data_IF_191376685726
#
_entry.id   IF_191376685726
#
_cell.length_a   1.000
_cell.length_b   1.000
_cell.length_c   1.000
_cell.angle_alpha   90.00
_cell.angle_beta   90.00
_cell.angle_gamma   90.00
#
_symmetry.space_group_name_H-M   'P 1'
#
loop_
_entity.id
_entity.type
_entity.pdbx_description
1 polymer ?
#
# COMPACT_ATOMS: atom_id res chain seq x y z
N UNK A 1 2.80 25.42 61.93
CA UNK A 1 3.82 25.72 60.44
C UNK A 1 3.89 24.80 60.36
N UNK A 2 3.02 23.56 59.40
CA UNK A 2 3.14 22.38 58.69
C UNK A 2 2.45 21.86 57.85
N UNK A 3 2.28 23.12 57.06
CA UNK A 3 1.71 22.79 55.64
C UNK A 3 2.34 22.94 54.41
N UNK A 4 3.65 23.47 54.06
CA UNK A 4 4.52 23.37 52.73
C UNK A 4 5.36 22.85 52.67
N UNK A 5 5.42 21.40 53.01
CA UNK A 5 6.28 20.41 52.54
C UNK A 5 5.44 19.22 51.57
N UNK A 6 4.03 19.25 51.49
CA UNK A 6 3.09 18.25 51.16
C UNK A 6 3.62 18.90 49.41
N UNK A 7 3.44 20.35 49.05
CA UNK A 7 3.08 20.79 47.92
C UNK A 7 4.30 20.66 46.79
N UNK A 8 5.81 20.45 47.27
CA UNK A 8 6.93 20.03 46.73
C UNK A 8 6.69 18.60 46.02
N UNK A 9 6.36 17.57 46.49
CA UNK A 9 6.29 16.26 46.19
C UNK A 9 5.48 16.20 44.77
N UNK A 10 3.91 17.02 44.71
CA UNK A 10 3.28 16.97 43.85
C UNK A 10 3.52 17.55 42.89
N UNK A 11 4.71 17.83 42.35
CA UNK A 11 4.96 19.07 41.30
C UNK A 11 6.20 18.09 41.00
N UNK A 12 6.83 17.21 41.51
CA UNK A 12 7.88 16.55 40.66
C UNK A 12 7.65 15.16 40.21
N UNK A 13 6.61 14.68 40.02
CA UNK A 13 5.53 13.63 39.26
C UNK A 13 5.01 14.29 37.58
N UNK A 14 4.31 14.98 37.93
CA UNK A 14 4.75 15.83 36.21
C UNK A 14 5.43 15.90 35.25
N UNK A 15 7.12 15.74 35.10
CA UNK A 15 8.00 15.46 34.40
C UNK A 15 8.31 14.32 33.94
N UNK A 16 7.94 13.52 34.05
CA UNK A 16 8.29 12.35 33.18
C UNK A 16 7.06 12.28 31.80
N UNK A 17 7.89 13.23 31.06
CA UNK A 17 6.99 13.32 30.11
C UNK A 17 7.35 12.17 29.21
N UNK A 18 6.72 10.65 28.95
CA UNK A 18 6.65 9.94 28.06
C UNK A 18 7.79 10.30 26.82
N UNK A 19 9.14 9.82 26.92
CA UNK A 19 9.60 9.28 25.29
C UNK A 19 8.84 7.69 25.19
N UNK A 20 7.32 8.16 24.46
CA UNK A 20 7.20 6.79 24.20
C UNK A 20 7.91 6.53 22.38
N UNK A 21 8.61 5.37 22.55
CA UNK A 21 9.12 5.02 21.40
C UNK A 21 7.97 4.32 20.64
N UNK A 22 7.21 5.31 19.97
CA UNK A 22 6.30 4.67 19.02
C UNK A 22 7.06 3.90 18.11
N UNK A 23 7.22 2.50 17.94
CA UNK A 23 7.65 2.12 17.03
C UNK A 23 6.32 1.98 15.68
N UNK A 24 6.63 3.15 14.76
CA UNK A 24 5.77 2.76 13.68
C UNK A 24 5.89 1.60 12.71
N UNK A 25 4.92 1.01 13.49
CA UNK A 25 4.71 -0.24 12.67
C UNK A 25 4.26 0.23 10.49
N UNK A 26 4.30 -0.33 9.91
CA UNK A 26 4.06 0.03 8.70
C UNK A 26 2.85 -0.63 8.44
N UNK A 27 2.05 0.29 8.25
CA UNK A 27 0.52 0.13 8.10
C UNK A 27 -0.11 -0.70 6.75
N UNK A 28 0.32 -1.75 6.82
CA UNK A 28 -0.21 -2.68 5.75
C UNK A 28 -1.44 -2.85 4.83
N UNK A 29 -2.49 -2.50 5.83
CA UNK A 29 -4.19 -2.35 5.33
C UNK A 29 -3.98 -1.31 4.31
N UNK A 30 -3.65 0.35 5.04
CA UNK A 30 -3.74 1.00 4.25
C UNK A 30 -3.04 1.46 3.24
N UNK A 31 -1.60 1.04 3.12
CA UNK A 31 -0.81 0.29 2.19
C UNK A 31 -1.36 -0.05 0.81
N UNK A 32 -2.06 -1.12 1.45
CA UNK A 32 -2.91 -2.03 0.48
C UNK A 32 -4.07 -1.17 -0.15
N UNK A 33 -4.91 -0.52 0.20
CA UNK A 33 -6.26 -0.09 0.07
C UNK A 33 -5.54 1.48 -0.88
N UNK A 34 -4.30 1.94 -0.42
CA UNK A 34 -3.71 3.16 -1.33
C UNK A 34 -2.91 2.72 -2.91
N UNK A 35 -2.50 1.16 -2.66
CA UNK A 35 -2.01 0.43 -4.24
C UNK A 35 -3.44 0.25 -4.75
N UNK A 36 -4.67 -0.64 -4.29
CA UNK A 36 -5.49 -0.62 -5.06
C UNK A 36 -5.74 0.73 -5.71
N UNK A 37 -5.99 1.96 -5.12
CA UNK A 37 -6.59 3.11 -5.79
C UNK A 37 -6.02 3.58 -6.96
N UNK A 38 -4.54 2.96 -7.12
CA UNK A 38 -2.91 3.66 -7.93
C UNK A 38 -3.41 3.04 -8.95
N UNK A 39 -3.93 1.32 -8.66
CA UNK A 39 -3.64 0.63 -9.84
C UNK A 39 -5.04 0.61 -10.47
N UNK A 40 -5.68 0.94 -9.85
CA UNK A 40 -7.10 1.37 -11.07
C UNK A 40 -7.14 1.75 -11.77
N UNK A 41 -6.75 3.08 -11.11
CA UNK A 41 -6.02 4.43 -12.13
C UNK A 41 -5.81 4.35 -13.08
N UNK A 42 -4.42 3.15 -12.70
CA UNK A 42 -3.53 3.15 -14.04
C UNK A 42 -3.87 1.90 -15.29
N UNK A 43 -4.74 1.14 -14.11
CA UNK A 43 -5.32 0.06 -15.85
C UNK A 43 -6.27 0.65 -16.13
N UNK A 44 -7.41 1.49 -15.83
CA UNK A 44 -8.88 2.07 -15.81
C UNK A 44 -9.86 1.26 -15.55
N UNK A 45 -11.09 1.38 -15.42
CA UNK A 45 -12.25 1.04 -15.14
C UNK A 45 -12.93 -0.16 -15.72
N UNK A 46 -12.17 -0.13 -17.60
CA UNK A 46 -12.82 -1.18 -18.35
C UNK A 46 -11.66 -2.73 -18.23
N UNK A 47 -10.83 -2.46 -17.71
CA UNK A 47 -9.91 -3.66 -18.01
C UNK A 47 -10.14 -5.27 -17.22
N UNK A 48 -11.66 -5.19 -17.08
CA UNK A 48 -12.14 -6.43 -16.34
C UNK A 48 -11.41 -6.87 -15.40
N UNK A 49 -11.09 -6.39 -14.72
CA UNK A 49 -10.30 -6.30 -13.06
C UNK A 49 -11.44 -7.20 -11.95
N UNK A 50 -10.39 -8.16 -11.81
CA UNK A 50 -11.42 -9.14 -11.10
C UNK A 50 -11.72 -8.49 -9.54
N UNK A 51 -12.78 -8.40 -8.92
CA UNK A 51 -13.13 -7.75 -8.05
C UNK A 51 -12.22 -7.89 -6.58
N UNK A 52 -11.88 -6.95 -6.21
CA UNK A 52 -10.53 -7.22 -5.03
C UNK A 52 -10.84 -8.36 -4.16
N UNK A 53 -10.47 -9.29 -4.06
CA UNK A 53 -10.41 -10.49 -2.90
C UNK A 53 -10.52 -9.42 -1.49
N UNK A 54 -11.66 -9.54 -0.96
CA UNK A 54 -12.22 -9.17 0.64
C UNK A 54 -10.98 -9.46 1.49
N UNK A 55 -10.22 -7.97 2.14
CA UNK A 55 -9.29 -8.60 3.11
C UNK A 55 -10.46 -9.07 3.87
N UNK A 56 -9.65 -10.23 4.59
CA UNK A 56 -10.53 -11.56 4.99
C UNK A 56 -11.26 -10.59 6.30
N UNK A 57 -11.77 -10.65 7.02
CA UNK A 57 -12.52 -9.99 7.94
C UNK A 57 -11.68 -10.16 8.72
N UNK A 58 -10.53 -9.51 9.54
CA UNK A 58 -10.06 -9.47 10.87
C UNK A 58 -11.78 -9.39 11.64
N UNK A 59 -12.11 -10.05 12.90
CA UNK A 59 -13.30 -10.12 13.06
C UNK A 59 -13.84 -8.61 13.32
N UNK A 60 -14.45 -8.18 12.85
CA UNK A 60 -14.75 -6.46 13.89
C UNK A 60 -15.64 -6.78 14.48
N UNK A 61 -15.18 -6.29 15.63
CA UNK A 61 -16.29 -6.79 17.19
C UNK A 61 -17.98 -6.74 16.62
N UNK A 62 -18.50 -7.17 16.79
CA UNK A 62 -20.03 -7.14 16.31
C UNK A 62 -20.83 -6.09 17.29
N UNK A 63 -21.04 -4.69 16.50
CA UNK A 63 -21.52 -3.45 16.85
C UNK A 63 -22.69 -4.10 17.32
N UNK A 64 -23.75 -5.26 17.39
CA UNK A 64 -24.70 -5.28 17.88
C UNK A 64 -25.19 -6.17 18.93
N UNK A 65 -23.68 -5.98 19.91
CA UNK A 65 -23.88 -5.85 21.33
C UNK A 65 -24.07 -4.61 21.79
N UNK A 66 -25.49 -4.70 22.24
CA UNK A 66 -26.58 -4.06 22.91
C UNK A 66 -25.59 -3.32 24.69
N UNK A 67 -25.47 -2.39 24.08
CA UNK A 67 -24.64 -1.56 25.35
C UNK A 67 -24.86 -1.34 26.61
N UNK A 68 -24.64 -3.28 27.06
CA UNK A 68 -24.99 -2.20 28.74
C UNK A 68 -23.67 -2.67 29.78
N UNK A 69 -23.13 -1.46 29.16
CA UNK A 69 -21.85 -1.08 29.91
C UNK A 69 -21.45 -0.33 31.06
N UNK A 70 -21.60 -0.79 31.91
CA UNK A 70 -21.92 -0.26 33.75
C UNK A 70 -21.15 1.34 33.52
N UNK A 71 -22.09 2.13 34.21
CA UNK A 71 -21.33 3.73 34.26
C UNK A 71 -20.17 3.69 33.90
N UNK A 72 -19.35 2.91 35.12
CA UNK A 72 -18.15 2.81 35.63
C UNK A 72 -16.97 2.80 34.10
N UNK A 73 -17.51 1.99 33.00
CA UNK A 73 -16.68 1.72 32.03
C UNK A 73 -16.73 3.43 31.31
N UNK A 74 -17.76 3.63 30.94
CA UNK A 74 -18.15 4.99 30.14
C UNK A 74 -17.22 6.13 30.92
N UNK A 75 -16.84 6.41 32.34
CA UNK A 75 -15.90 7.01 32.81
C UNK A 75 -14.48 6.93 32.36
N UNK A 76 -13.84 5.40 32.21
CA UNK A 76 -12.48 5.43 31.50
C UNK A 76 -12.38 5.49 30.25
N UNK A 77 -13.56 5.34 29.56
CA UNK A 77 -13.56 6.19 27.83
C UNK A 77 -13.44 7.69 27.53
N UNK A 78 -13.52 8.18 28.76
CA UNK A 78 -13.02 9.80 29.03
C UNK A 78 -11.82 9.86 29.06
N UNK A 79 -11.05 9.13 30.00
CA UNK A 79 -9.86 9.58 30.53
C UNK A 79 -8.96 8.98 29.11
N UNK A 80 -8.96 7.56 28.32
CA UNK A 80 -8.74 6.49 27.76
C UNK A 80 -9.18 7.31 26.21
N UNK A 81 -8.75 8.70 25.31
CA UNK A 81 -8.71 7.88 23.95
C UNK A 81 -9.04 7.37 23.16
N UNK A 82 -9.57 6.14 22.49
CA UNK A 82 -9.42 5.19 21.80
C UNK A 82 -7.97 5.64 21.28
N UNK A 83 -6.88 5.24 20.62
CA UNK A 83 -6.29 5.31 19.85
C UNK A 83 -6.32 4.97 18.39
N UNK A 84 -7.15 6.24 17.92
CA UNK A 84 -7.26 6.48 16.98
C UNK A 84 -6.21 6.01 15.86
N UNK A 85 -6.18 4.81 14.79
CA UNK A 85 -5.30 4.64 13.87
C UNK A 85 -4.50 5.33 13.39
N UNK A 86 -3.42 4.18 13.03
CA UNK A 86 -2.28 4.83 12.07
C UNK A 86 -3.10 5.39 11.07
N UNK A 87 -2.60 6.53 10.35
CA UNK A 87 -3.03 7.57 9.61
C UNK A 87 -2.82 7.00 8.05
N UNK A 88 -3.47 7.33 7.61
CA UNK A 88 -3.80 7.10 6.01
C UNK A 88 -2.43 7.51 4.95
N UNK A 89 -1.89 6.18 4.67
CA UNK A 89 -1.00 6.45 3.32
C UNK A 89 -0.87 7.73 2.69
N UNK A 90 -0.20 8.21 2.15
CA UNK A 90 -0.17 9.86 1.66
C UNK A 90 0.03 9.00 0.10
N UNK A 91 -0.67 9.45 -0.63
CA UNK A 91 -0.35 8.92 -2.22
C UNK A 91 -1.10 10.35 -3.14
N UNK A 92 -0.73 11.75 -2.73
CA UNK A 92 -1.37 12.48 -3.16
C UNK A 92 -0.22 14.03 -3.10
N UNK A 93 1.07 13.65 -3.13
CA UNK A 93 1.98 14.04 -3.34
C UNK A 93 2.33 14.93 -4.77
N UNK A 94 2.74 15.67 -5.34
CA UNK A 94 2.90 16.19 -6.89
C UNK A 94 4.42 14.81 -7.49
N UNK A 95 5.21 14.47 -6.83
CA UNK A 95 5.91 13.51 -7.20
C UNK A 95 4.82 12.21 -7.64
N UNK A 96 4.00 11.72 -6.93
CA UNK A 96 3.25 10.34 -6.85
C UNK A 96 2.10 10.56 -7.78
N UNK A 97 1.54 11.91 -7.90
CA UNK A 97 0.55 12.22 -8.74
C UNK A 97 1.10 12.36 -10.34
N UNK A 98 2.37 12.70 -10.47
CA UNK A 98 3.25 12.59 -11.83
C UNK A 98 3.73 11.19 -12.33
N UNK A 99 4.44 10.75 -11.56
CA UNK A 99 4.16 8.97 -11.43
C UNK A 99 3.23 8.09 -11.97
N UNK A 100 2.27 8.77 -10.99
CA UNK A 100 1.16 7.78 -11.59
C UNK A 100 0.17 8.02 -12.81
N UNK A 101 0.31 9.50 -13.54
CA UNK A 101 -0.51 10.07 -14.49
C UNK A 101 0.86 9.18 -15.90
N UNK A 102 2.00 9.06 -15.61
CA UNK A 102 3.02 8.95 -16.38
C UNK A 102 2.45 6.99 -16.59
N UNK A 103 2.68 6.37 -15.67
CA UNK A 103 2.15 5.23 -15.84
C UNK A 103 0.51 4.76 -16.26
N UNK A 104 0.12 5.46 -15.94
CA UNK A 104 -1.57 5.59 -16.33
C UNK A 104 -1.84 5.84 -17.92
N UNK A 105 -0.49 6.98 -18.94
CA UNK A 105 -0.61 7.81 -20.19
C UNK A 105 0.16 5.86 -20.63
N UNK A 106 0.77 4.77 -20.02
CA UNK A 106 1.85 4.13 -20.83
C UNK A 106 1.42 3.02 -21.01
N UNK A 107 -0.23 2.71 -19.93
CA UNK A 107 -0.48 1.16 -20.13
C UNK A 107 -1.33 0.60 -20.88
N UNK A 108 -2.04 1.79 -21.84
CA UNK A 108 -2.60 1.29 -22.97
C UNK A 108 -2.04 0.63 -23.86
N UNK A 109 -0.61 0.82 -24.17
CA UNK A 109 0.62 0.63 -25.12
C UNK A 109 0.81 -0.42 -24.13
N UNK A 110 1.27 -0.78 -23.29
CA UNK A 110 1.48 -1.90 -22.88
C UNK A 110 0.68 -3.29 -22.39
N UNK A 111 -1.17 -3.16 -22.77
CA UNK A 111 -2.21 -3.90 -22.56
C UNK A 111 -2.02 -4.73 -23.76
N UNK A 112 -1.73 -4.63 -24.66
CA UNK A 112 -1.34 -5.63 -26.12
C UNK A 112 -0.09 -6.76 -25.45
N UNK A 113 0.91 -6.10 -25.36
CA UNK A 113 1.57 -7.22 -24.46
C UNK A 113 1.05 -7.97 -23.38
N UNK A 114 0.62 -7.45 -22.43
CA UNK A 114 0.00 -8.18 -21.19
C UNK A 114 -0.99 -9.03 -21.72
N UNK A 115 -1.88 -9.02 -22.95
CA UNK A 115 -2.80 -9.53 -23.53
C UNK A 115 -2.59 -10.76 -24.28
N UNK A 116 -1.48 -10.80 -25.00
CA UNK A 116 -0.97 -11.91 -25.81
C UNK A 116 0.71 -12.39 -24.94
N UNK A 117 0.41 -12.14 -24.06
CA UNK A 117 1.60 -13.12 -22.79
C UNK A 117 2.85 -12.68 -22.92
N UNK A 118 3.07 -11.58 -24.02
CA UNK A 118 4.45 -11.22 -24.09
C UNK A 118 5.28 -10.60 -22.96
N UNK A 119 4.48 -10.20 -22.11
CA UNK A 119 4.88 -9.58 -20.65
C UNK A 119 4.10 -10.32 -19.86
N UNK A 120 5.05 -10.15 -18.58
CA UNK A 120 4.20 -10.28 -17.11
C UNK A 120 4.87 -9.73 -15.69
N UNK A 121 4.46 -9.91 -14.71
CA UNK A 121 4.49 -9.27 -13.71
C UNK A 121 5.78 -10.08 -12.81
N UNK A 122 6.77 -9.79 -12.20
CA UNK A 122 7.55 -10.60 -11.42
C UNK A 122 6.75 -10.91 -10.16
N UNK A 123 7.26 -11.60 -9.25
CA UNK A 123 7.15 -11.79 -7.77
C UNK A 123 6.94 -10.39 -6.77
N UNK A 124 8.19 -9.64 -7.32
CA UNK A 124 8.25 -7.92 -6.93
C UNK A 124 7.04 -7.21 -7.23
N UNK A 125 6.57 -7.56 -8.52
CA UNK A 125 5.65 -6.65 -8.84
C UNK A 125 6.12 -5.94 -9.69
N UNK A 126 7.31 -5.51 -10.48
CA UNK A 126 8.03 -5.38 -11.37
C UNK A 126 7.74 -6.17 -12.62
N UNK A 127 7.75 -5.70 -13.87
CA UNK A 127 7.57 -6.52 -15.67
C UNK A 127 8.57 -7.11 -15.81
N UNK A 128 8.11 -8.23 -16.65
CA UNK A 128 9.03 -8.93 -17.63
C UNK A 128 8.92 -8.70 -18.66
N UNK A 129 10.02 -8.78 -19.40
CA UNK A 129 9.44 -9.21 -20.81
C UNK A 129 9.58 -11.17 -21.07
N UNK A 130 8.51 -11.74 -20.63
CA UNK A 130 8.43 -12.85 -20.40
C UNK A 130 8.67 -13.97 -22.01
N UNK A 131 8.01 -13.22 -23.41
CA UNK A 131 8.38 -13.96 -24.66
C UNK A 131 8.37 -13.15 -25.44
N UNK A 132 9.51 -13.30 -26.35
CA UNK A 132 9.99 -11.84 -27.00
C UNK A 132 8.90 -12.72 -28.34
N UNK A 133 8.99 -14.32 -28.69
CA UNK A 133 8.68 -14.09 -29.95
C UNK A 133 6.94 -13.96 -30.01
N UNK A 134 6.24 -13.81 -28.90
CA UNK A 134 5.04 -13.41 -29.15
C UNK A 134 5.27 -11.99 -29.51
N UNK A 135 6.44 -11.42 -29.80
CA UNK A 135 6.56 -9.81 -30.27
C UNK A 135 7.65 -9.57 -31.44
N UNK A 136 6.31 -9.03 -32.10
CA UNK A 136 6.52 -8.53 -33.82
C UNK A 136 8.17 -7.88 -33.87
N UNK A 137 8.76 -8.02 -34.21
CA UNK A 137 10.49 -7.47 -34.71
C UNK A 137 10.16 -6.21 -34.46
N UNK A 138 9.16 -5.43 -35.10
CA UNK A 138 9.17 -3.43 -35.03
C UNK A 138 8.91 -3.71 -33.70
N UNK A 139 8.45 -4.43 -32.46
CA UNK A 139 8.09 -3.71 -31.61
C UNK A 139 8.81 -4.43 -30.41
N UNK A 140 10.08 -4.93 -30.76
CA UNK A 140 10.77 -5.61 -29.92
C UNK A 140 11.53 -4.49 -28.79
N UNK A 141 12.09 -3.40 -29.40
CA UNK A 141 12.71 -2.45 -29.22
C UNK A 141 11.73 -1.69 -28.24
N UNK A 142 10.06 -1.23 -28.96
CA UNK A 142 9.65 -0.41 -28.14
C UNK A 142 8.73 -1.45 -26.50
N UNK A 143 8.64 -2.45 -26.56
CA UNK A 143 8.56 -3.10 -24.88
C UNK A 143 9.20 -3.09 -24.44
N UNK A 144 10.57 -3.59 -24.99
CA UNK A 144 11.77 -2.76 -23.63
C UNK A 144 11.80 -2.40 -23.06
N UNK A 145 11.68 -0.74 -23.88
CA UNK A 145 11.99 0.51 -23.31
C UNK A 145 10.66 0.47 -22.46
N UNK A 146 9.79 -0.09 -22.85
CA UNK A 146 8.30 0.36 -21.62
C UNK A 146 8.15 -0.23 -20.47
N UNK A 147 8.85 -1.50 -21.03
CA UNK A 147 9.23 -2.35 -19.51
C UNK A 147 9.76 -1.81 -18.13
N UNK A 148 10.93 -1.30 -19.53
CA UNK A 148 11.96 -0.55 -18.19
C UNK A 148 11.64 1.01 -17.73
N UNK A 149 11.13 1.65 -18.25
CA UNK A 149 9.97 2.93 -18.13
C UNK A 149 9.15 2.51 -17.34
N UNK A 150 8.30 1.87 -17.41
CA UNK A 150 7.47 1.39 -16.44
C UNK A 150 8.07 0.86 -15.27
N UNK A 151 9.04 -0.22 -15.12
CA UNK A 151 9.98 -0.39 -13.55
C UNK A 151 10.14 0.83 -13.04
N UNK A 152 11.07 1.93 -14.09
CA UNK A 152 11.45 2.86 -13.14
C UNK A 152 10.35 3.77 -12.57
N UNK A 153 9.36 3.84 -13.06
CA UNK A 153 8.38 4.51 -12.77
C UNK A 153 7.60 3.94 -11.06
N UNK A 154 7.24 2.53 -11.58
CA UNK A 154 6.60 2.07 -10.16
C UNK A 154 7.95 2.03 -9.10
N UNK A 155 9.56 2.05 -9.18
CA UNK A 155 10.50 1.97 -8.22
C UNK A 155 10.61 3.32 -7.70
N UNK A 156 9.95 4.27 -8.68
CA UNK A 156 10.24 6.09 -7.88
C UNK A 156 8.88 5.99 -7.27
N UNK A 157 7.98 5.47 -7.67
CA UNK A 157 6.60 5.59 -6.63
C UNK A 157 6.72 5.31 -5.30
N UNK A 158 6.81 3.52 -4.93
CA UNK A 158 7.54 3.05 -3.74
C UNK A 158 8.25 4.43 -2.74
N UNK A 159 9.28 4.87 -3.38
CA UNK A 159 10.58 5.69 -2.77
C UNK A 159 9.36 7.19 -2.18
N UNK A 160 8.90 7.72 -3.34
CA UNK A 160 8.19 9.17 -3.17
C UNK A 160 6.77 9.05 -2.27
N UNK A 161 6.36 7.74 -1.95
CA UNK A 161 5.22 7.47 -1.03
C UNK A 161 6.10 6.73 0.31
N UNK A 162 6.88 6.10 0.54
CA UNK A 162 7.75 6.36 1.40
C UNK A 162 8.29 7.33 1.85
N UNK A 163 8.38 8.93 1.20
CA UNK A 163 9.13 9.96 1.59
C UNK A 163 7.87 11.00 1.99
N UNK A 164 6.64 10.63 1.18
CA UNK A 164 5.61 11.43 1.49
C UNK A 164 5.09 11.37 2.38
N UNK A 165 5.54 9.90 3.27
CA UNK A 165 4.79 9.63 4.83
C UNK A 165 5.95 9.86 5.63
N UNK A 166 7.04 10.20 5.73
CA UNK A 166 7.74 10.39 6.50
C UNK A 166 9.15 9.45 7.22
N UNK A 167 8.76 8.50 6.22
CA UNK A 167 8.83 6.84 6.53
C UNK A 167 9.87 6.43 5.44
N UNK A 168 11.13 6.87 5.01
CA UNK A 168 11.91 6.35 4.10
C UNK A 168 12.37 4.60 4.01
N UNK A 169 11.74 4.37 5.59
CA UNK A 169 12.20 2.86 5.64
C UNK A 169 11.56 1.64 5.17
N UNK A 170 10.17 2.90 4.61
CA UNK A 170 9.00 1.64 4.14
C UNK A 170 9.06 1.53 3.26
N UNK A 171 10.52 1.89 2.02
CA UNK A 171 10.13 1.66 1.33
C UNK A 171 9.65 0.16 0.38
N UNK A 172 10.34 -0.90 0.92
CA UNK A 172 10.51 -2.21 1.02
C UNK A 172 9.26 -3.16 1.38
N UNK A 173 8.71 -2.09 2.44
CA UNK A 173 7.21 -3.12 2.60
C UNK A 173 5.97 -2.70 1.75
N UNK A 174 6.22 -1.31 1.35
CA UNK A 174 4.97 -0.82 0.32
C UNK A 174 5.75 -1.30 -0.81
N UNK A 175 6.71 -1.58 -1.57
CA UNK A 175 6.89 -2.38 -2.48
C UNK A 175 6.37 -3.87 -2.67
N UNK A 176 6.34 -4.96 -1.34
CA UNK A 176 6.05 -5.97 -1.16
C UNK A 176 4.58 -5.55 -1.13
N UNK A 177 3.87 -4.85 -0.51
CA UNK A 177 2.50 -4.25 -0.65
C UNK A 177 1.91 -4.18 -2.06
N UNK A 178 2.61 -3.45 -3.01
CA UNK A 178 2.28 -3.26 -3.91
C UNK A 178 2.42 -4.27 -5.07
N UNK A 179 3.06 -4.98 -4.50
CA UNK A 179 3.59 -6.26 -5.56
C UNK A 179 2.42 -7.37 -5.52
N UNK A 180 2.15 -7.73 -4.62
CA UNK A 180 0.90 -8.08 -4.27
C UNK A 180 -0.62 -7.61 -4.78
N UNK A 181 -1.11 -6.26 -4.78
CA UNK A 181 -1.65 -5.82 -5.51
C UNK A 181 -1.66 -6.22 -6.74
N UNK A 182 -0.48 -5.44 -6.92
CA UNK A 182 -0.10 -5.56 -9.22
C UNK A 182 -0.97 -6.44 -9.49
N UNK A 183 -0.76 -7.85 -8.65
CA UNK A 183 -1.33 -9.39 -9.37
C UNK A 183 -2.32 -9.21 -9.08
N UNK A 184 -2.61 -9.22 -7.82
CA UNK A 184 -4.26 -9.67 -7.57
C UNK A 184 -5.38 -8.70 -8.24
N UNK A 185 -4.95 -7.40 -8.90
CA UNK A 185 -5.82 -6.44 -9.22
C UNK A 185 -5.84 -6.76 -10.98
N UNK A 186 -4.57 -7.48 -11.68
CA UNK A 186 -4.53 -8.17 -13.04
C UNK A 186 -5.84 -8.88 -13.54
N UNK A 187 -6.25 -8.57 -14.43
CA UNK A 187 -7.36 -9.08 -15.58
C UNK A 187 -6.98 -10.91 -15.37
N UNK A 188 -7.78 -11.61 -15.67
CA UNK A 188 -7.56 -12.92 -15.81
C UNK A 188 -6.89 -13.54 -17.50
N UNK A 189 -6.51 -14.18 -17.63
CA UNK A 189 -5.19 -14.30 -18.80
C UNK A 189 -3.94 -13.79 -18.52
N UNK A 190 -3.74 -12.66 -17.90
CA UNK A 190 -2.44 -11.97 -17.34
C UNK A 190 -1.47 -12.99 -16.97
N UNK A 191 -0.24 -12.59 -17.10
CA UNK A 191 0.64 -13.90 -16.45
C UNK A 191 1.76 -13.31 -15.34
N UNK A 192 2.10 -13.64 -14.24
CA UNK A 192 2.86 -13.35 -13.27
C UNK A 192 3.83 -14.32 -12.79
N UNK A 193 5.02 -14.07 -11.90
CA UNK A 193 5.71 -15.14 -10.97
C UNK A 193 5.11 -15.68 -9.73
N UNK A 194 4.76 -16.48 -9.27
CA UNK A 194 4.51 -17.28 -8.34
C UNK A 194 5.85 -16.95 -7.53
N UNK A 195 5.33 -17.42 -5.87
CA UNK A 195 6.53 -17.24 -4.93
C UNK A 195 7.97 -18.05 -5.28
N UNK A 196 7.97 -18.90 -6.25
CA UNK A 196 9.26 -20.08 -6.51
C UNK A 196 9.65 -19.07 -8.04
N UNK A 197 9.39 -17.83 -8.22
CA UNK A 197 9.45 -17.27 -9.22
C UNK A 197 9.14 -18.55 -10.90
N UNK A 198 8.26 -19.30 -10.81
CA UNK A 198 7.49 -19.75 -11.68
C UNK A 198 6.24 -18.89 -12.37
N UNK A 199 6.26 -18.47 -14.14
CA UNK A 199 5.32 -18.38 -14.66
C UNK A 199 4.03 -19.37 -14.78
N UNK A 200 2.89 -18.40 -13.98
CA UNK A 200 1.41 -18.32 -13.91
C UNK A 200 0.65 -17.71 -14.82
N UNK A 201 -0.71 -18.11 -15.35
CA UNK A 201 -1.36 -17.49 -15.67
C UNK A 201 -2.73 -17.22 -14.46
N UNK A 202 -3.37 -15.43 -14.88
CA UNK A 202 -3.99 -15.31 -13.57
C UNK A 202 -5.82 -15.66 -14.08
#
# INVERSE_FOLDING_TARGET
MHTIRLSSTLGLMLFISACVTINVYFPTAEAAKAADQIIRDVYGKDTGQAEPARPATSPQPDQSRRDTSPVWVAMLEWVVSPAEAVGDINIQSPAIRTLRKSMEKRFPSLKPFYDNGAIGMTQDGLLQVRDLNAVSLRQRKQVKTQVADENRDRNALYREIAVANGQPGWEADIRKTFAKRWIDNAPAGWWFQDKQGNWRQK
#
